data_IF_866186684962
#
_entry.id   IF_866186684962
#
_cell.length_a   1.000
_cell.length_b   1.000
_cell.length_c   1.000
_cell.angle_alpha   90.00
_cell.angle_beta   90.00
_cell.angle_gamma   90.00
#
_symmetry.space_group_name_H-M   'P 1'
#
loop_
_entity.id
_entity.type
_entity.pdbx_description
1 polymer ?
#
# COMPACT_ATOMS: atom_id res chain seq x y z
N UNK A 1 -7.40 7.55 -75.38
CA UNK A 1 -8.54 8.27 -75.34
C UNK A 1 -9.45 8.14 -74.63
N UNK A 2 -10.05 7.91 -73.85
CA UNK A 2 -10.03 7.70 -72.69
C UNK A 2 -10.44 6.83 -71.28
N UNK A 3 -9.70 5.65 -70.66
CA UNK A 3 -10.45 4.81 -70.40
C UNK A 3 -10.78 5.46 -68.62
N UNK A 4 -12.14 6.07 -68.29
CA UNK A 4 -12.37 6.42 -66.82
C UNK A 4 -12.16 5.29 -65.94
N UNK A 5 -11.04 4.72 -65.16
CA UNK A 5 -11.74 3.96 -64.09
C UNK A 5 -11.78 4.92 -62.42
N UNK A 6 -12.64 4.48 -62.01
CA UNK A 6 -13.01 4.24 -60.77
C UNK A 6 -11.89 4.36 -60.32
N UNK A 7 -11.70 5.59 -59.27
CA UNK A 7 -11.28 6.36 -58.23
C UNK A 7 -11.64 5.60 -57.06
N UNK A 8 -11.67 4.52 -56.76
CA UNK A 8 -11.89 3.57 -55.58
C UNK A 8 -11.34 4.46 -54.73
N UNK A 9 -11.83 5.78 -54.15
CA UNK A 9 -12.06 5.97 -52.60
C UNK A 9 -11.76 4.92 -51.68
N UNK A 10 -10.47 4.75 -51.37
CA UNK A 10 -10.01 3.67 -50.33
C UNK A 10 -9.79 4.42 -49.15
N UNK A 11 -11.46 4.61 -48.40
CA UNK A 11 -11.74 5.33 -47.61
C UNK A 11 -10.77 4.61 -46.09
N UNK A 12 -9.79 5.25 -46.10
CA UNK A 12 -8.76 4.52 -44.67
C UNK A 12 -9.65 5.02 -43.71
N UNK A 13 -10.39 3.26 -43.31
CA UNK A 13 -11.26 3.24 -42.01
C UNK A 13 -9.57 3.40 -41.18
N UNK A 14 -9.86 4.91 -40.46
CA UNK A 14 -8.94 5.64 -39.23
C UNK A 14 -9.36 4.71 -38.14
N UNK A 15 -8.13 3.24 -38.16
CA UNK A 15 -8.28 2.38 -36.87
C UNK A 15 -8.05 3.09 -35.77
N UNK A 16 -8.75 3.39 -34.55
CA UNK A 16 -9.02 4.53 -33.56
C UNK A 16 -7.44 3.65 -32.92
N UNK A 17 -6.65 4.66 -32.63
CA UNK A 17 -5.65 4.31 -32.08
C UNK A 17 -5.97 4.19 -30.44
N UNK A 18 -5.50 2.92 -30.18
CA UNK A 18 -6.50 2.63 -28.90
C UNK A 18 -6.05 3.72 -27.86
N UNK A 19 -7.52 4.14 -27.24
CA UNK A 19 -6.98 5.48 -26.57
C UNK A 19 -6.06 5.46 -25.88
N UNK A 20 -4.64 5.95 -25.38
CA UNK A 20 -3.89 5.61 -24.30
C UNK A 20 -4.60 6.37 -23.83
N UNK A 21 -4.67 6.28 -22.31
CA UNK A 21 -5.82 6.50 -20.82
C UNK A 21 -4.94 7.57 -20.61
N UNK A 22 -4.59 8.91 -21.16
CA UNK A 22 -3.92 10.09 -20.54
C UNK A 22 -3.87 10.45 -19.55
N UNK A 23 -2.75 10.68 -19.11
CA UNK A 23 -2.26 10.48 -17.34
C UNK A 23 -3.13 12.38 -17.12
N UNK A 24 -3.90 12.38 -16.14
CA UNK A 24 -4.98 13.40 -15.67
C UNK A 24 -4.12 14.51 -14.17
N UNK A 25 -4.31 15.65 -14.38
CA UNK A 25 -3.85 16.30 -13.07
C UNK A 25 -3.78 15.65 -11.70
N UNK A 26 -5.37 14.73 -11.78
CA UNK A 26 -5.97 14.21 -10.47
C UNK A 26 -5.22 12.95 -10.53
N UNK A 27 -4.53 12.43 -11.70
CA UNK A 27 -3.38 10.74 -11.40
C UNK A 27 -2.41 11.63 -10.86
N UNK A 28 -1.65 12.67 -10.72
CA UNK A 28 -0.78 13.37 -10.34
C UNK A 28 -0.74 13.22 -9.01
N UNK A 29 -1.62 14.15 -8.50
CA UNK A 29 -1.89 14.40 -7.20
C UNK A 29 -1.92 13.34 -6.13
N UNK A 30 -2.65 12.52 -6.82
CA UNK A 30 -2.76 11.07 -6.27
C UNK A 30 -1.52 10.49 -6.03
N UNK A 31 -1.12 10.46 -7.08
CA UNK A 31 0.74 9.58 -7.11
C UNK A 31 1.45 10.64 -6.11
N UNK A 32 1.47 11.33 -5.86
CA UNK A 32 2.35 12.99 -5.18
C UNK A 32 1.68 12.93 -3.67
N UNK A 33 0.24 12.83 -3.39
CA UNK A 33 0.03 12.26 -1.97
C UNK A 33 0.53 11.08 -1.75
N UNK A 34 0.29 9.81 -2.57
CA UNK A 34 0.88 8.28 -1.92
C UNK A 34 2.34 8.49 -1.87
N UNK A 35 3.20 8.97 -2.48
CA UNK A 35 4.69 9.28 -2.73
C UNK A 35 4.85 9.42 -1.18
N UNK A 36 4.26 11.05 -0.49
CA UNK A 36 4.58 11.68 0.85
C UNK A 36 3.77 10.64 1.82
N UNK A 37 2.80 9.87 1.77
CA UNK A 37 2.38 8.93 2.57
C UNK A 37 3.41 8.06 2.69
N UNK A 38 3.89 7.68 1.71
CA UNK A 38 4.55 6.26 2.24
C UNK A 38 5.93 7.24 3.09
N UNK A 39 6.42 8.17 3.30
CA UNK A 39 7.62 9.01 3.93
C UNK A 39 7.00 9.26 5.14
N UNK A 40 5.40 9.58 5.61
CA UNK A 40 5.04 10.13 6.78
C UNK A 40 4.65 8.40 7.23
N UNK A 41 4.35 7.75 6.77
CA UNK A 41 4.23 5.89 7.21
C UNK A 41 5.49 5.63 8.16
N UNK A 42 6.31 6.15 7.54
CA UNK A 42 8.08 5.53 7.25
C UNK A 42 8.22 5.77 9.30
N UNK A 43 8.02 7.38 9.14
CA UNK A 43 8.49 8.07 10.07
C UNK A 43 7.76 7.81 11.38
N UNK A 44 6.07 7.99 10.82
CA UNK A 44 4.75 8.07 11.96
C UNK A 44 4.88 6.51 12.27
N UNK A 45 4.89 5.78 11.50
CA UNK A 45 4.73 4.41 12.06
C UNK A 45 5.92 3.40 12.88
N UNK A 46 7.01 4.38 13.09
CA UNK A 46 8.25 4.41 14.45
C UNK A 46 7.47 4.78 15.59
N UNK A 47 6.76 6.40 15.31
CA UNK A 47 6.56 6.53 16.51
C UNK A 47 5.14 5.91 17.25
N UNK A 48 4.40 5.33 16.18
CA UNK A 48 3.31 4.19 16.74
C UNK A 48 3.54 2.97 17.29
N UNK A 49 5.17 2.14 16.96
CA UNK A 49 5.69 1.14 17.14
C UNK A 49 6.02 1.64 18.59
N UNK A 50 6.99 2.85 18.62
CA UNK A 50 7.39 3.08 19.74
C UNK A 50 6.13 3.58 21.02
N UNK A 51 5.24 3.55 20.16
CA UNK A 51 4.00 3.78 21.61
C UNK A 51 3.39 2.58 21.82
N UNK A 52 3.66 1.65 21.35
CA UNK A 52 2.77 0.09 21.11
C UNK A 52 3.92 -0.11 22.11
N UNK A 53 5.15 -0.10 22.22
CA UNK A 53 5.99 -0.87 23.11
C UNK A 53 5.58 -0.29 24.63
N UNK A 54 4.96 0.55 25.12
CA UNK A 54 4.28 1.02 26.22
C UNK A 54 2.94 0.79 26.46
N UNK A 55 2.59 0.24 25.93
CA UNK A 55 1.48 -0.62 26.26
C UNK A 55 1.38 -1.86 27.08
N UNK A 56 0.60 -2.19 27.72
CA UNK A 56 0.74 -3.65 28.99
C UNK A 56 0.90 -5.03 27.65
N UNK A 57 0.44 -5.25 26.32
CA UNK A 57 0.66 -6.26 25.30
C UNK A 57 1.94 -5.45 24.55
N UNK A 58 2.61 -4.78 24.31
CA UNK A 58 3.60 -4.14 23.74
C UNK A 58 4.60 -4.54 23.88
N UNK A 59 4.95 -4.56 25.34
CA UNK A 59 6.07 -4.42 25.35
C UNK A 59 6.60 -5.92 25.82
N UNK A 60 6.23 -7.19 25.28
CA UNK A 60 7.04 -8.31 24.92
C UNK A 60 7.54 -7.91 23.41
N UNK A 61 6.92 -6.85 22.90
CA UNK A 61 8.07 -6.57 21.58
C UNK A 61 9.51 -6.55 22.09
N UNK A 62 9.90 -5.79 22.73
CA UNK A 62 11.08 -5.37 23.58
C UNK A 62 11.65 -6.80 23.82
N UNK A 63 11.40 -7.97 23.75
CA UNK A 63 11.98 -8.98 24.08
C UNK A 63 13.30 -9.71 23.24
N UNK A 64 12.80 -9.31 21.55
CA UNK A 64 13.59 -8.94 20.59
C UNK A 64 14.72 -8.14 21.06
N UNK A 65 16.18 -8.59 20.86
CA UNK A 65 17.42 -7.83 21.06
C UNK A 65 17.65 -6.51 20.17
N UNK A 66 17.04 -7.08 18.61
CA UNK A 66 17.04 -5.61 18.18
C UNK A 66 16.09 -5.11 17.83
N UNK A 67 14.59 -5.13 18.11
CA UNK A 67 13.51 -3.91 18.80
C UNK A 67 14.17 -3.20 19.32
N UNK A 68 14.47 -3.96 21.09
CA UNK A 68 15.28 -3.01 22.06
C UNK A 68 16.50 -2.85 21.86
N UNK A 69 17.29 -2.38 20.81
CA UNK A 69 18.61 -1.68 20.19
C UNK A 69 17.82 -0.67 19.96
N UNK A 70 17.01 -0.49 19.51
CA UNK A 70 16.73 1.14 19.24
C UNK A 70 15.74 1.95 19.37
N UNK A 71 14.89 0.32 20.08
CA UNK A 71 14.17 1.27 20.78
C UNK A 71 13.71 1.99 21.81
N UNK A 72 14.43 1.27 22.97
CA UNK A 72 14.92 2.47 24.27
C UNK A 72 15.48 3.62 24.10
N UNK A 73 16.83 3.25 23.43
CA UNK A 73 17.29 5.05 23.49
C UNK A 73 16.34 6.02 22.48
N UNK A 74 15.42 5.82 21.50
CA UNK A 74 14.80 6.28 20.84
C UNK A 74 13.90 6.77 21.77
N UNK A 75 13.24 5.79 22.89
CA UNK A 75 11.99 5.65 23.37
C UNK A 75 12.23 6.47 24.50
N UNK A 76 13.42 7.11 25.19
CA UNK A 76 14.08 8.07 26.04
C UNK A 76 14.33 9.22 25.49
N UNK A 77 14.69 9.37 24.32
CA UNK A 77 15.14 10.96 23.76
C UNK A 77 13.41 11.44 23.10
N UNK A 78 12.58 10.48 22.73
CA UNK A 78 11.47 11.09 22.37
C UNK A 78 10.45 10.66 23.53
N UNK A 79 10.58 10.38 24.85
CA UNK A 79 9.29 10.35 26.06
C UNK A 79 8.48 11.61 26.00
N UNK A 80 8.64 13.06 25.95
CA UNK A 80 7.45 14.21 25.73
C UNK A 80 6.84 13.90 24.68
N UNK A 81 6.77 13.15 23.19
CA UNK A 81 5.96 12.59 22.10
C UNK A 81 5.23 11.19 23.05
N UNK A 82 5.02 11.02 24.19
CA UNK A 82 4.26 9.63 24.15
C UNK A 82 3.64 9.89 25.73
N UNK A 83 3.90 11.15 26.54
CA UNK A 83 3.50 11.53 27.87
C UNK A 83 2.58 12.26 28.06
N UNK A 84 1.90 12.07 26.91
CA UNK A 84 0.31 13.46 27.17
C UNK A 84 -0.93 12.54 27.31
N UNK A 85 -1.02 11.39 27.49
CA UNK A 85 -1.94 10.86 27.80
C UNK A 85 -1.33 9.09 28.17
N UNK A 86 -3.08 8.27 28.99
CA UNK A 86 -2.00 6.57 28.98
C UNK A 86 -1.40 6.09 27.74
N UNK A 87 -0.61 4.87 27.81
CA UNK A 87 0.13 4.43 26.99
C UNK A 87 -0.94 3.88 25.57
N UNK A 88 -1.98 3.25 25.92
CA UNK A 88 -3.25 2.70 25.19
C UNK A 88 -3.64 4.01 23.98
N UNK A 89 -3.89 5.32 24.94
CA UNK A 89 -4.73 6.41 24.19
C UNK A 89 -3.77 6.56 23.24
N UNK A 90 -2.58 6.67 23.35
CA UNK A 90 -1.32 7.35 22.98
C UNK A 90 -1.46 6.40 21.36
N UNK A 91 -0.99 5.30 22.07
CA UNK A 91 -1.23 4.49 21.05
C UNK A 91 -2.25 4.29 19.70
N UNK A 92 -3.16 4.28 20.03
CA UNK A 92 -4.34 4.48 18.82
C UNK A 92 -4.87 5.77 18.41
N UNK A 93 -3.87 7.08 18.97
CA UNK A 93 -4.04 8.22 18.44
C UNK A 93 -3.24 8.33 17.47
N UNK A 94 -1.88 7.33 17.46
CA UNK A 94 -0.66 7.60 16.85
C UNK A 94 -1.22 6.02 15.88
N UNK A 95 -1.53 5.42 15.99
CA UNK A 95 -2.42 4.36 15.00
C UNK A 95 -4.16 5.01 14.17
N UNK A 96 -4.50 5.89 14.44
CA UNK A 96 -5.61 6.60 13.15
C UNK A 96 -4.72 6.94 12.11
N UNK A 97 -2.81 7.14 12.13
CA UNK A 97 -2.75 7.46 10.85
C UNK A 97 -3.30 6.60 10.04
N UNK A 98 -2.88 5.32 9.86
CA UNK A 98 -2.51 4.50 9.15
C UNK A 98 -3.55 4.09 8.55
N UNK A 99 -5.24 4.79 8.77
CA UNK A 99 -6.26 4.82 7.90
C UNK A 99 -5.90 5.93 6.75
N UNK A 100 -5.31 7.08 6.64
CA UNK A 100 -4.99 7.79 5.40
C UNK A 100 -4.08 7.71 4.74
N UNK A 101 -3.01 6.96 5.46
CA UNK A 101 -2.17 6.13 4.68
C UNK A 101 -2.41 5.25 3.36
N UNK A 102 -3.04 4.31 3.96
CA UNK A 102 -4.28 3.10 3.36
C UNK A 102 -4.80 3.59 2.07
N UNK A 103 -5.58 4.80 2.46
CA UNK A 103 -6.44 5.78 1.78
C UNK A 103 -5.69 5.62 0.47
N UNK A 104 -4.54 6.39 0.86
CA UNK A 104 -3.26 7.30 -0.01
C UNK A 104 -2.71 6.32 -0.94
N UNK A 105 -2.28 4.93 -0.63
CA UNK A 105 -1.58 3.54 -1.80
C UNK A 105 -3.01 2.59 -2.41
N UNK A 106 -4.20 2.85 -1.59
CA UNK A 106 -4.91 2.44 -2.14
C UNK A 106 -5.70 2.71 -3.14
N UNK A 107 -5.93 3.83 -3.16
CA UNK A 107 -6.50 4.93 -4.48
C UNK A 107 -5.24 4.97 -5.14
N UNK A 108 -4.04 4.93 -5.21
CA UNK A 108 -3.03 4.84 -5.83
C UNK A 108 -3.00 3.92 -6.86
N UNK A 109 -3.47 2.61 -5.88
CA UNK A 109 -3.51 1.24 -6.96
C UNK A 109 -4.14 1.22 -7.76
N UNK A 110 -5.40 1.89 -7.58
CA UNK A 110 -6.61 1.94 -8.44
C UNK A 110 -6.20 3.21 -10.01
N UNK A 111 -5.02 4.14 -9.54
CA UNK A 111 -4.89 4.65 -10.30
C UNK A 111 -3.77 3.86 -11.47
N UNK A 112 -2.64 2.81 -10.92
CA UNK A 112 -1.89 2.25 -11.56
C UNK A 112 -2.35 1.02 -12.70
N UNK A 113 -3.57 0.35 -11.37
CA UNK A 113 -4.29 -0.57 -12.34
C UNK A 113 -5.08 -0.17 -13.53
N UNK A 114 -5.47 0.71 -13.35
CA UNK A 114 -6.19 1.72 -14.49
C UNK A 114 -5.05 2.04 -15.69
N UNK A 115 -3.69 2.42 -15.74
CA UNK A 115 -3.28 2.90 -16.24
C UNK A 115 -2.19 1.83 -17.41
N UNK A 116 -2.04 0.68 -16.22
CA UNK A 116 -1.69 -0.88 -16.79
C UNK A 116 -2.46 -1.37 -17.57
N UNK A 117 -3.62 -1.42 -17.86
CA UNK A 117 -4.57 -2.78 -18.85
C UNK A 117 -4.10 -3.92 -18.42
N UNK A 118 -3.87 -4.34 -17.01
CA UNK A 118 -3.39 -5.65 -16.95
C UNK A 118 -4.44 -7.04 -17.93
N UNK A 119 -3.78 -8.08 -18.14
CA UNK A 119 -4.34 -8.80 -19.33
C UNK A 119 -4.11 -10.29 -18.97
N UNK A 120 -5.16 -11.16 -18.34
CA UNK A 120 -4.33 -12.74 -18.31
C UNK A 120 -4.88 -12.91 -16.83
N UNK A 121 -3.79 -13.70 -16.36
CA UNK A 121 -3.74 -13.94 -14.69
C UNK A 121 -3.37 -12.16 -14.34
N UNK A 122 -2.83 -11.23 -14.44
CA UNK A 122 -2.27 -10.16 -13.64
C UNK A 122 -3.35 -9.83 -12.86
N UNK A 123 -4.78 -9.57 -14.42
CA UNK A 123 -6.01 -9.01 -14.05
C UNK A 123 -6.65 -9.36 -12.81
N UNK A 124 -6.41 -10.94 -12.61
CA UNK A 124 -6.85 -11.37 -11.40
C UNK A 124 -6.06 -11.27 -9.84
N UNK A 125 -4.76 -11.27 -10.02
CA UNK A 125 -3.56 -10.47 -9.34
C UNK A 125 -4.28 -9.15 -8.73
N UNK A 126 -4.32 -8.30 -9.46
CA UNK A 126 -5.08 -6.81 -9.55
C UNK A 126 -6.30 -6.82 -8.63
N UNK A 127 -7.24 -7.62 -9.20
CA UNK A 127 -8.48 -7.66 -8.66
C UNK A 127 -8.64 -8.32 -7.11
N UNK A 128 -8.05 -9.12 -7.17
CA UNK A 128 -7.83 -9.52 -5.76
C UNK A 128 -6.93 -8.72 -4.74
N UNK A 129 -5.96 -7.97 -5.46
CA UNK A 129 -5.23 -6.66 -4.50
C UNK A 129 -5.84 -5.75 -4.72
N UNK A 130 -6.62 -5.41 -5.22
CA UNK A 130 -7.87 -4.06 -4.85
C UNK A 130 -8.52 -4.73 -3.99
N UNK A 131 -8.89 -5.40 -4.31
CA UNK A 131 -10.25 -5.33 -3.10
C UNK A 131 -9.81 -6.17 -1.26
N UNK A 132 -8.38 -6.66 -1.51
CA UNK A 132 -8.04 -6.56 -0.25
C UNK A 132 -7.31 -5.59 0.29
N UNK A 133 -6.90 -4.85 -0.39
CA UNK A 133 -6.40 -3.09 -0.30
C UNK A 133 -7.62 -1.88 0.71
N UNK A 134 -8.95 -2.52 0.01
CA UNK A 134 -10.29 -2.01 0.26
C UNK A 134 -10.79 -2.75 1.69
N UNK A 135 -10.55 -3.68 1.67
CA UNK A 135 -10.60 -4.40 2.97
C UNK A 135 -9.77 -4.07 4.04
N UNK A 136 -8.53 -4.00 3.53
CA UNK A 136 -7.84 -3.71 4.65
C UNK A 136 -7.81 -1.93 5.44
N UNK A 137 -8.59 -1.54 4.47
CA UNK A 137 -9.15 0.12 4.98
C UNK A 137 -10.04 0.66 5.80
N UNK A 138 -11.26 -0.94 5.75
CA UNK A 138 -12.12 -1.33 6.68
C UNK A 138 -11.73 -1.41 8.15
N UNK A 139 -10.64 -2.63 7.69
CA UNK A 139 -10.37 -3.32 9.05
C UNK A 139 -9.32 -1.82 10.10
N UNK A 140 -8.32 -1.42 8.94
CA UNK A 140 -7.96 -0.15 10.17
C UNK A 140 -8.71 1.06 10.47
N UNK A 141 -9.95 1.14 9.71
CA UNK A 141 -11.07 2.33 10.58
C UNK A 141 -11.42 1.53 11.52
N UNK A 142 -11.98 0.09 11.08
CA UNK A 142 -12.63 -0.33 12.51
C UNK A 142 -11.53 -0.77 14.01
N UNK A 143 -10.89 -0.93 13.55
CA UNK A 143 -9.19 -1.05 14.44
C UNK A 143 -8.96 0.20 15.64
N UNK A 144 -8.75 1.33 14.59
CA UNK A 144 -8.19 2.82 15.37
C UNK A 144 -9.16 3.73 15.51
N UNK A 145 -10.15 4.13 14.82
CA UNK A 145 -11.40 4.94 14.62
C UNK A 145 -12.22 4.51 14.94
N UNK A 146 -12.95 2.98 14.80
CA UNK A 146 -14.02 2.81 15.60
C UNK A 146 -13.45 1.92 17.16
N UNK A 147 -12.45 1.30 17.11
CA UNK A 147 -11.98 0.83 18.34
C UNK A 147 -13.01 -0.77 18.28
N UNK A 148 -13.61 -1.51 17.15
CA UNK A 148 -14.56 -2.01 17.22
C UNK A 148 -13.62 -3.56 18.14
N UNK A 149 -14.11 -4.07 18.58
CA UNK A 149 -13.68 -5.17 19.75
C UNK A 149 -12.83 -4.75 20.73
N UNK A 150 -12.65 -3.48 21.41
CA UNK A 150 -12.81 -3.08 22.33
C UNK A 150 -12.89 -3.25 23.81
N UNK A 151 -14.47 -4.05 23.61
CA UNK A 151 -15.12 -4.46 24.51
C UNK A 151 -15.00 -5.82 24.26
N UNK A 152 -14.67 -6.90 25.53
CA UNK A 152 -14.78 -8.39 24.86
C UNK A 152 -15.85 -8.96 24.29
N UNK A 153 -15.82 -9.26 22.71
CA UNK A 153 -16.69 -9.70 22.09
C UNK A 153 -15.78 -10.85 21.67
N UNK A 154 -16.78 -11.99 21.64
CA UNK A 154 -15.87 -14.09 21.20
C UNK A 154 -14.47 -13.65 20.36
N UNK A 155 -13.91 -14.53 20.82
CA UNK A 155 -12.40 -14.55 20.28
C UNK A 155 -12.62 -14.95 18.74
N UNK A 156 -13.58 -14.88 18.17
CA UNK A 156 -13.73 -15.51 16.51
C UNK A 156 -14.40 -14.38 15.52
N UNK A 157 -15.00 -13.37 16.06
CA UNK A 157 -15.33 -12.25 15.92
C UNK A 157 -14.33 -11.59 15.10
N UNK A 158 -13.90 -10.98 16.06
CA UNK A 158 -12.49 -9.78 15.89
C UNK A 158 -11.40 -10.10 14.93
N UNK A 159 -11.33 -11.41 15.47
CA UNK A 159 -10.08 -11.78 14.49
C UNK A 159 -10.19 -12.25 13.34
N UNK A 160 -11.38 -12.46 12.44
CA UNK A 160 -11.79 -12.63 11.18
C UNK A 160 -11.75 -11.50 10.49
N UNK A 161 -12.00 -10.09 11.34
CA UNK A 161 -12.88 -9.16 10.43
C UNK A 161 -11.26 -8.06 9.80
N UNK A 162 -10.54 -8.30 11.31
CA UNK A 162 -9.38 -7.05 11.18
C UNK A 162 -7.84 -8.30 10.28
N UNK A 163 -7.67 -9.45 10.69
CA UNK A 163 -6.84 -10.33 10.82
C UNK A 163 -7.01 -10.46 9.41
N UNK A 164 -7.92 -11.18 9.03
CA UNK A 164 -8.37 -11.65 7.50
C UNK A 164 -7.55 -11.00 6.21
N UNK A 165 -8.35 -9.58 6.42
CA UNK A 165 -8.15 -8.53 5.00
C UNK A 165 -6.28 -7.83 5.51
N UNK A 166 -5.84 -8.09 6.42
CA UNK A 166 -4.14 -7.86 6.65
C UNK A 166 -3.53 -9.13 5.83
N UNK A 167 -3.84 -9.89 6.54
CA UNK A 167 -3.21 -11.60 5.87
C UNK A 167 -3.62 -11.46 4.16
N UNK A 168 -4.64 -10.99 4.02
CA UNK A 168 -5.17 -11.35 2.20
C UNK A 168 -4.56 -10.25 1.69
N UNK A 169 -3.69 -8.93 2.37
CA UNK A 169 -3.32 -8.03 1.83
C UNK A 169 -1.54 -8.46 1.73
N UNK A 170 -1.29 -8.98 2.46
CA UNK A 170 0.03 -9.41 2.18
C UNK A 170 0.13 -10.65 0.81
N UNK A 171 -0.77 -11.70 1.24
CA UNK A 171 -0.57 -12.80 0.13
C UNK A 171 -1.09 -11.75 -1.20
N UNK A 172 -1.83 -11.25 -1.40
CA UNK A 172 -2.46 -10.76 -2.27
C UNK A 172 -1.11 -9.71 -3.40
N UNK A 173 -0.71 -8.64 -2.86
CA UNK A 173 0.46 -7.77 -2.49
C UNK A 173 1.78 -8.75 -2.96
N UNK A 174 2.05 -9.74 -2.25
CA UNK A 174 3.31 -10.46 -2.62
C UNK A 174 3.08 -11.49 -3.84
N UNK A 175 1.95 -12.10 -4.25
CA UNK A 175 1.94 -12.41 -5.79
C UNK A 175 1.38 -11.82 -7.07
N UNK A 176 0.92 -10.48 -6.51
CA UNK A 176 0.88 -9.06 -7.49
C UNK A 176 2.76 -8.76 -7.98
N UNK A 177 3.19 -8.58 -6.77
CA UNK A 177 4.74 -8.41 -7.59
C UNK A 177 5.40 -9.68 -7.90
N UNK A 178 5.32 -10.83 -7.25
CA UNK A 178 5.75 -11.81 -8.23
C UNK A 178 5.56 -11.88 -9.83
N UNK A 179 4.08 -11.74 -10.03
CA UNK A 179 3.33 -11.43 -11.65
C UNK A 179 3.94 -10.38 -12.34
N UNK A 180 3.62 -9.16 -11.92
CA UNK A 180 4.72 -8.11 -12.16
C UNK A 180 6.31 -8.42 -12.59
N UNK A 181 7.11 -8.86 -11.97
CA UNK A 181 8.96 -9.72 -12.46
C UNK A 181 8.73 -10.29 -13.18
N UNK A 182 7.54 -10.95 -13.14
CA UNK A 182 7.72 -12.60 -14.51
C UNK A 182 7.46 -11.94 -15.43
N UNK A 183 6.04 -11.03 -15.68
CA UNK A 183 6.11 -10.29 -16.79
C UNK A 183 6.78 -9.08 -16.61
N UNK A 184 8.04 -9.16 -16.32
CA UNK A 184 9.16 -7.94 -16.68
C UNK A 184 8.27 -6.42 -16.68
N UNK A 185 7.26 -6.25 -16.13
CA UNK A 185 6.55 -4.62 -15.50
C UNK A 185 7.76 -3.83 -15.16
N UNK A 186 7.58 -2.75 -15.84
CA UNK A 186 8.33 -1.29 -15.63
C UNK A 186 7.30 -0.12 -15.00
N UNK A 187 8.06 0.39 -13.78
CA UNK A 187 9.13 0.09 -12.92
C UNK A 187 9.74 -1.03 -11.93
N UNK A 188 10.52 -1.74 -11.75
CA UNK A 188 11.11 -3.32 -11.66
C UNK A 188 10.87 -2.59 -10.45
N UNK A 189 11.49 -1.79 -9.55
CA UNK A 189 11.21 -1.86 -8.24
C UNK A 189 10.37 -1.90 -7.30
N UNK A 190 9.05 -1.10 -7.58
CA UNK A 190 7.79 -1.34 -7.11
C UNK A 190 7.61 -2.64 -6.94
N UNK A 191 7.59 -2.98 -7.82
CA UNK A 191 7.39 -4.83 -7.88
C UNK A 191 8.20 -5.57 -7.23
N UNK A 192 9.56 -5.63 -6.81
CA UNK A 192 10.09 -6.00 -6.19
C UNK A 192 9.85 -5.37 -4.52
N UNK A 193 9.31 -4.61 -4.22
CA UNK A 193 8.96 -3.85 -3.15
C UNK A 193 7.66 -4.73 -2.58
N UNK A 194 6.98 -5.07 -3.49
CA UNK A 194 5.82 -5.81 -3.24
C UNK A 194 5.59 -7.14 -3.31
N UNK A 195 6.76 -7.73 -3.97
CA UNK A 195 7.16 -9.21 -3.69
C UNK A 195 8.17 -10.05 -1.99
N UNK A 196 8.24 -8.60 -1.93
CA UNK A 196 9.23 -8.57 -0.58
C UNK A 196 7.98 -8.44 0.66
N UNK A 197 6.78 -8.22 0.50
CA UNK A 197 6.16 -7.84 1.79
C UNK A 197 5.60 -8.86 2.42
N UNK A 198 5.58 -10.52 1.97
CA UNK A 198 5.89 -11.62 2.72
C UNK A 198 7.15 -11.76 3.57
N UNK A 199 7.98 -11.89 2.89
CA UNK A 199 9.53 -12.07 3.37
C UNK A 199 9.50 -11.04 4.74
N UNK A 200 8.84 -9.64 4.58
CA UNK A 200 8.86 -8.63 5.30
C UNK A 200 7.82 -8.40 6.47
N UNK A 201 6.91 -9.79 6.70
CA UNK A 201 5.72 -10.08 7.25
C UNK A 201 6.68 -10.81 8.65
N UNK A 202 7.84 -11.30 8.13
CA UNK A 202 9.26 -12.08 9.07
C UNK A 202 10.05 -10.89 9.68
N UNK A 203 10.92 -10.11 8.57
CA UNK A 203 11.89 -9.64 8.81
C UNK A 203 11.69 -8.03 9.76
N UNK A 204 10.66 -7.40 9.26
CA UNK A 204 10.12 -6.11 9.64
C UNK A 204 9.33 -5.83 11.39
N UNK A 205 8.91 -7.04 11.92
CA UNK A 205 8.54 -7.10 12.89
C UNK A 205 9.67 -7.42 13.92
N UNK A 206 10.83 -8.33 13.04
CA UNK A 206 12.02 -8.60 14.12
C UNK A 206 12.88 -7.31 14.61
N UNK A 207 12.56 -6.26 13.65
CA UNK A 207 13.12 -4.63 14.06
C UNK A 207 12.66 -3.80 14.49
N UNK A 208 11.38 -3.65 14.31
CA UNK A 208 10.33 -2.35 14.83
C UNK A 208 8.81 -3.19 15.11
N UNK A 209 7.73 -3.09 14.39
CA UNK A 209 6.20 -3.83 14.59
C UNK A 209 5.81 -4.33 13.20
N UNK A 210 4.68 -4.80 13.30
CA UNK A 210 3.84 -5.57 12.72
C UNK A 210 3.22 -4.47 11.87
N UNK A 211 3.01 -3.67 12.06
CA UNK A 211 2.22 -2.61 11.26
C UNK A 211 2.71 -2.05 10.40
N UNK A 212 4.04 -1.54 10.87
CA UNK A 212 5.03 -1.66 9.41
C UNK A 212 5.24 -2.47 8.44
N UNK A 213 4.62 -4.03 8.41
CA UNK A 213 4.80 -4.77 7.36
C UNK A 213 4.45 -4.37 5.91
N UNK A 214 3.24 -3.16 5.97
CA UNK A 214 2.54 -2.21 4.47
C UNK A 214 3.48 -1.19 4.24
N UNK A 215 4.80 -0.58 5.21
CA UNK A 215 5.68 0.18 4.36
C UNK A 215 6.18 -0.58 2.69
N UNK A 216 6.84 -1.43 2.32
CA UNK A 216 6.91 -1.96 1.35
C UNK A 216 6.31 -1.42 -0.06
N UNK A 217 4.49 -1.91 1.02
CA UNK A 217 3.23 -1.50 -0.11
C UNK A 217 2.88 -0.18 -0.34
N UNK A 218 3.09 0.41 1.00
CA UNK A 218 3.18 2.15 0.59
C UNK A 218 3.67 2.61 -0.08
N UNK A 219 5.41 2.10 -0.25
CA UNK A 219 6.39 2.92 -1.20
C UNK A 219 6.47 2.27 -2.78
N UNK A 220 5.78 1.28 -2.55
CA UNK A 220 5.53 0.79 -4.21
C UNK A 220 4.54 1.30 -5.08
N UNK A 221 3.59 1.92 -4.56
CA UNK A 221 2.78 2.25 -4.60
C UNK A 221 3.17 4.26 -5.11
N UNK A 222 3.75 4.43 -3.89
CA UNK A 222 3.95 6.04 -3.94
C UNK A 222 5.34 5.96 -5.21
N UNK A 223 6.04 4.78 -5.59
CA UNK A 223 7.06 5.13 -6.51
C UNK A 223 6.39 4.67 -7.81
N UNK A 224 5.27 4.08 -8.25
CA UNK A 224 4.55 4.01 -9.55
C UNK A 224 3.92 5.56 -9.57
N UNK A 225 3.53 6.19 -8.52
CA UNK A 225 2.44 7.13 -8.53
C UNK A 225 3.25 8.38 -8.68
N UNK A 226 4.79 8.66 -8.25
CA UNK A 226 5.58 9.20 -8.71
C UNK A 226 6.18 9.48 -9.99
N UNK A 227 6.21 8.19 -10.83
CA UNK A 227 6.44 8.16 -12.38
C UNK A 227 5.06 9.00 -12.74
N UNK A 228 4.06 8.41 -12.56
CA UNK A 228 2.80 9.29 -12.85
C UNK A 228 2.70 10.65 -13.34
N UNK A 229 3.26 11.01 -11.67
CA UNK A 229 3.68 12.71 -12.04
C UNK A 229 4.84 13.21 -12.52
N UNK A 230 5.75 12.43 -13.18
CA UNK A 230 6.55 12.72 -13.63
C UNK A 230 6.88 12.49 -15.37
N UNK A 231 5.35 11.97 -16.11
CA UNK A 231 5.38 11.79 -17.24
C UNK A 231 6.46 10.82 -18.14
N UNK A 232 7.03 10.08 -17.11
CA UNK A 232 7.94 8.41 -17.80
C UNK A 232 7.10 7.72 -18.53
N UNK A 233 7.37 7.70 -19.58
CA UNK A 233 6.33 6.79 -20.33
C UNK A 233 5.57 5.65 -19.44
N UNK A 234 4.42 5.59 -20.42
CA UNK A 234 3.62 4.10 -19.50
C UNK A 234 3.77 2.78 -19.06
N UNK A 235 3.26 2.62 -17.95
CA UNK A 235 3.64 1.42 -17.93
C UNK A 235 3.70 0.07 -18.75
N UNK A 236 4.98 -0.37 -18.97
CA UNK A 236 4.99 -1.16 -19.95
C UNK A 236 4.68 -2.58 -19.34
N UNK A 237 3.03 -3.89 -19.90
CA UNK A 237 3.12 -4.39 -19.57
C UNK A 237 3.77 -5.79 -19.56
#
# INVERSE_FOLDING_TARGET
MDHDPEESQMTMINTPVTAVTQVTDRDRLIGRIAWVSAWVALVVGQLHALARHRTEDGKADLDLALTRFWAEPAGDLLSPLFSWGTPDFVYVTYGKVWLPIFVAFTVCAFVVHRHRRPTGAERWCWRVTLFAYVGACVSVAAEYWLQWGSETSDLLEDLFLVTLPFVLTVLASTVLGIVLLVKRAQPRLPAILLTLVLPGLVLIPMVTSLGNVTLPIAFAFGLFGRRLGRQEEPFVS
#
